data_IF_152899989446
#
_entry.id   IF_152899989446
#
_cell.length_a   1.000
_cell.length_b   1.000
_cell.length_c   1.000
_cell.angle_alpha   90.00
_cell.angle_beta   90.00
_cell.angle_gamma   90.00
#
_symmetry.space_group_name_H-M   'P 1'
#
loop_
_entity.id
_entity.type
_entity.pdbx_description
1 polymer ?
#
# COMPACT_ATOMS: atom_id res chain seq x y z
N UNK A 1 -24.62 -18.05 11.50
CA UNK A 1 -24.14 -17.40 9.92
C UNK A 1 -22.84 -16.68 10.15
N UNK A 2 -21.55 -17.22 9.50
CA UNK A 2 -20.26 -16.36 9.54
C UNK A 2 -20.48 -15.59 8.51
N UNK A 3 -20.89 -14.57 8.05
CA UNK A 3 -19.85 -14.05 7.20
C UNK A 3 -18.32 -13.72 7.13
N UNK A 4 -17.43 -14.19 6.39
CA UNK A 4 -16.35 -14.13 6.61
C UNK A 4 -15.87 -13.01 5.87
N UNK A 5 -15.91 -11.66 6.09
CA UNK A 5 -15.76 -10.52 5.97
C UNK A 5 -14.08 -10.12 6.13
N UNK A 6 -13.22 -10.83 5.06
CA UNK A 6 -11.57 -10.84 5.47
C UNK A 6 -11.03 -11.89 4.46
N UNK A 7 -10.03 -11.06 4.38
CA UNK A 7 -8.77 -12.73 3.71
C UNK A 7 -7.79 -12.97 4.95
N UNK A 8 -7.83 -14.14 5.04
CA UNK A 8 -7.16 -15.03 6.18
C UNK A 8 -5.62 -14.72 5.72
N UNK A 9 -5.01 -15.28 6.57
CA UNK A 9 -3.64 -15.22 6.77
C UNK A 9 -3.08 -16.22 5.79
N UNK A 10 -3.70 -17.30 5.97
CA UNK A 10 -3.62 -18.65 5.30
C UNK A 10 -4.28 -18.31 3.75
N UNK A 11 -5.39 -17.50 3.17
CA UNK A 11 -5.12 -17.27 1.84
C UNK A 11 -4.43 -16.16 1.42
N UNK A 12 -3.50 -15.51 2.28
CA UNK A 12 -2.59 -14.47 1.75
C UNK A 12 -1.55 -15.94 1.30
N UNK A 13 -1.16 -16.46 2.12
CA UNK A 13 0.38 -17.30 2.04
C UNK A 13 -0.14 -18.80 0.88
N UNK A 14 -1.35 -18.76 0.60
CA UNK A 14 -2.04 -19.94 -0.43
C UNK A 14 -2.17 -18.94 -1.54
N UNK A 15 -2.54 -17.75 -1.76
CA UNK A 15 -2.57 -16.65 -2.53
C UNK A 15 -0.87 -16.44 -3.00
N UNK A 16 0.19 -16.18 -2.51
CA UNK A 16 1.68 -16.06 -2.55
C UNK A 16 2.43 -17.67 -2.77
N UNK A 17 1.74 -18.43 -2.62
CA UNK A 17 2.06 -20.47 -2.93
C UNK A 17 2.31 -20.57 -3.99
N UNK A 18 3.52 -20.79 -5.44
CA UNK A 18 3.51 -21.14 -6.27
C UNK A 18 3.05 -22.56 -6.83
N UNK A 19 2.24 -23.02 -5.41
CA UNK A 19 2.46 -24.62 -5.63
C UNK A 19 1.25 -25.56 -5.65
N UNK A 20 0.20 -24.61 -6.17
CA UNK A 20 -1.03 -25.29 -6.59
C UNK A 20 -1.28 -25.18 -7.78
N UNK A 21 -0.29 -26.12 -8.24
CA UNK A 21 -0.47 -26.59 -10.01
C UNK A 21 -1.18 -28.08 -9.31
N UNK A 22 -2.23 -28.39 -10.53
CA UNK A 22 -2.92 -29.48 -10.34
C UNK A 22 -1.43 -30.65 -11.33
N UNK A 23 -1.24 -31.30 -10.86
CA UNK A 23 -0.06 -32.55 -11.20
C UNK A 23 -0.81 -32.87 -12.67
N UNK A 24 0.27 -32.72 -13.80
CA UNK A 24 -0.45 -33.04 -14.84
C UNK A 24 -0.49 -31.92 -16.20
N UNK A 25 0.03 -30.33 -15.93
CA UNK A 25 0.17 -29.90 -16.83
C UNK A 25 1.07 -29.03 -16.72
N UNK A 26 2.42 -29.57 -17.60
CA UNK A 26 3.81 -28.59 -17.87
C UNK A 26 3.86 -27.22 -17.43
N UNK A 27 2.67 -27.06 -19.15
CA UNK A 27 2.55 -25.44 -19.10
C UNK A 27 1.87 -24.69 -18.24
N UNK A 28 1.12 -25.11 -17.33
CA UNK A 28 0.78 -24.18 -16.33
C UNK A 28 1.63 -24.41 -15.23
N UNK A 29 2.41 -24.54 -15.17
CA UNK A 29 3.61 -24.20 -14.20
C UNK A 29 4.27 -23.27 -14.43
N UNK A 30 4.81 -23.39 -15.71
CA UNK A 30 5.56 -21.75 -16.50
C UNK A 30 5.23 -20.89 -16.42
N UNK A 31 3.17 -20.77 -16.26
CA UNK A 31 2.41 -19.68 -16.13
C UNK A 31 2.07 -19.45 -15.10
N UNK A 32 2.88 -20.17 -14.02
CA UNK A 32 2.03 -19.73 -12.68
C UNK A 32 3.44 -19.65 -12.11
N UNK A 33 4.46 -19.73 -12.52
CA UNK A 33 6.22 -19.10 -12.63
C UNK A 33 6.30 -17.51 -12.84
N UNK A 34 5.72 -17.34 -13.64
CA UNK A 34 5.76 -16.02 -14.44
C UNK A 34 4.79 -15.35 -14.20
N UNK A 35 3.57 -15.17 -13.57
CA UNK A 35 2.81 -15.38 -12.87
C UNK A 35 3.25 -14.98 -11.57
N UNK A 36 3.82 -15.37 -10.66
CA UNK A 36 4.14 -15.29 -9.55
C UNK A 36 5.32 -14.05 -9.52
N UNK A 37 6.49 -14.55 -10.30
CA UNK A 37 7.57 -13.46 -10.71
C UNK A 37 6.98 -11.83 -11.39
N UNK A 38 5.93 -12.04 -12.33
CA UNK A 38 5.06 -10.72 -12.31
C UNK A 38 4.09 -10.05 -11.06
N UNK A 39 3.85 -11.49 -10.16
CA UNK A 39 3.28 -10.68 -9.02
C UNK A 39 4.17 -9.90 -8.07
N UNK A 40 4.63 -9.89 -8.32
CA UNK A 40 5.88 -9.20 -7.31
C UNK A 40 6.32 -7.64 -7.97
N UNK A 41 5.69 -7.04 -9.56
CA UNK A 41 5.53 -5.83 -9.62
C UNK A 41 4.77 -5.23 -9.41
N UNK A 42 4.72 -3.97 -8.83
CA UNK A 42 4.26 -2.57 -8.19
C UNK A 42 3.10 -2.21 -9.60
N UNK A 43 1.68 -2.30 -9.23
CA UNK A 43 0.45 -1.74 -9.47
C UNK A 43 0.43 -0.39 -9.87
N UNK A 44 1.14 0.94 -10.78
CA UNK A 44 1.11 2.00 -10.95
C UNK A 44 -0.57 2.40 -10.93
N UNK A 45 -1.47 1.85 -11.56
CA UNK A 45 -3.05 2.41 -11.23
C UNK A 45 -3.91 2.35 -9.84
N UNK A 46 -2.36 1.65 -8.60
CA UNK A 46 -3.56 1.60 -7.33
C UNK A 46 -3.00 2.34 -6.52
N UNK A 47 -3.52 2.53 -5.13
CA UNK A 47 -3.32 3.54 -4.20
C UNK A 47 -3.89 2.84 -3.02
N UNK A 48 -3.30 2.62 -2.03
CA UNK A 48 -3.59 1.50 -0.36
C UNK A 48 -3.86 3.07 0.25
N UNK A 49 -5.10 3.27 0.59
CA UNK A 49 -5.37 4.53 1.45
C UNK A 49 -5.57 3.59 3.25
N UNK A 50 -4.90 3.99 3.90
CA UNK A 50 -5.12 3.67 5.21
C UNK A 50 -5.38 3.88 6.41
N UNK A 51 -6.32 3.84 7.49
CA UNK A 51 -6.69 4.90 8.62
C UNK A 51 -8.15 4.44 9.33
N UNK A 52 -7.92 4.55 10.62
CA UNK A 52 -9.15 4.59 11.28
C UNK A 52 -10.14 5.04 10.80
N UNK A 53 -10.14 6.61 10.79
CA UNK A 53 -11.14 7.09 10.45
C UNK A 53 -11.49 6.76 8.30
N UNK A 54 -12.66 6.48 8.46
CA UNK A 54 -13.44 5.99 7.37
C UNK A 54 -13.71 8.03 6.62
N UNK A 55 -14.10 8.88 7.28
CA UNK A 55 -14.08 9.85 6.43
C UNK A 55 -12.90 10.39 5.79
N UNK A 56 -11.99 10.12 6.89
CA UNK A 56 -10.75 10.62 6.31
C UNK A 56 -10.13 9.80 4.60
N UNK A 57 -10.27 8.43 5.05
CA UNK A 57 -9.77 7.51 3.75
C UNK A 57 -10.77 7.77 2.50
N UNK A 58 -12.14 8.70 3.16
CA UNK A 58 -13.03 8.59 1.51
C UNK A 58 -12.67 9.76 1.17
N UNK A 59 -12.23 10.87 1.71
CA UNK A 59 -12.02 12.33 1.59
C UNK A 59 -10.32 12.13 0.17
N UNK A 60 -9.65 11.19 1.21
CA UNK A 60 -7.90 10.54 0.26
C UNK A 60 -8.37 10.24 -1.05
N UNK A 61 -9.19 9.81 -0.83
CA UNK A 61 -9.48 8.50 -2.11
C UNK A 61 -9.98 9.45 -3.15
N UNK A 62 -10.74 10.04 -2.78
CA UNK A 62 -11.94 11.63 -4.01
C UNK A 62 -10.59 12.26 -4.54
N UNK A 63 -9.59 12.59 -3.32
CA UNK A 63 -8.40 13.55 -4.49
C UNK A 63 -7.27 12.38 -5.02
N UNK A 64 -7.27 11.15 -4.74
CA UNK A 64 -5.94 10.58 -5.63
C UNK A 64 -6.78 9.99 -7.10
N UNK A 65 -8.37 9.97 -6.70
CA UNK A 65 -8.89 9.57 -7.79
C UNK A 65 -9.05 10.99 -9.55
N UNK A 66 -8.78 11.97 -8.90
CA UNK A 66 -8.33 13.07 -9.64
C UNK A 66 -7.27 12.73 -10.59
N UNK A 67 -6.06 12.11 -9.93
CA UNK A 67 -4.83 11.84 -10.59
C UNK A 67 -5.25 10.72 -11.81
N UNK A 68 -6.23 9.57 -11.67
CA UNK A 68 -6.71 8.47 -12.67
C UNK A 68 -6.42 7.83 -11.58
N UNK A 69 -6.35 7.64 -10.41
CA UNK A 69 -5.55 6.58 -8.88
C UNK A 69 -6.89 5.66 -8.94
N UNK A 70 -7.06 4.43 -8.87
CA UNK A 70 -7.81 3.36 -8.17
C UNK A 70 -7.65 3.26 -6.77
N UNK A 71 -8.00 3.84 -5.77
CA UNK A 71 -7.91 3.95 -4.58
C UNK A 71 -8.27 2.45 -3.55
N UNK A 72 -8.03 2.08 -3.11
CA UNK A 72 -8.52 0.89 -2.30
C UNK A 72 -8.43 1.38 -0.54
N UNK A 73 -9.46 1.71 0.16
CA UNK A 73 -9.42 2.20 1.42
C UNK A 73 -9.36 0.85 2.40
N UNK A 74 -8.94 1.03 3.48
CA UNK A 74 -8.35 -0.14 4.36
C UNK A 74 -8.33 0.55 5.53
N UNK A 75 -9.03 -0.13 6.68
CA UNK A 75 -7.80 -0.25 7.98
C UNK A 75 -6.45 -0.10 8.01
N UNK A 76 -5.63 -0.08 9.30
CA UNK A 76 -4.70 -0.58 9.01
C UNK A 76 -4.75 -2.29 9.13
N UNK A 77 -4.92 -3.36 9.96
CA UNK A 77 -5.53 -4.46 10.07
C UNK A 77 -5.69 -5.10 8.64
N UNK A 78 -6.69 -4.46 7.73
CA UNK A 78 -7.14 -4.93 6.98
C UNK A 78 -5.67 -4.64 5.91
N UNK A 79 -4.89 -3.47 5.88
CA UNK A 79 -4.23 -3.23 5.16
C UNK A 79 -3.23 -4.09 5.03
N UNK A 80 -2.79 -4.43 5.80
CA UNK A 80 -1.47 -5.52 6.30
C UNK A 80 -1.55 -7.22 5.23
N UNK A 81 -3.23 -6.93 4.99
CA UNK A 81 -3.88 -8.28 4.83
C UNK A 81 -3.58 -7.92 2.90
N UNK A 82 -3.80 -7.01 2.58
CA UNK A 82 -4.17 -6.58 0.90
C UNK A 82 -2.59 -6.48 0.30
N UNK A 83 -1.78 -5.40 1.35
CA UNK A 83 -0.50 -5.17 0.76
C UNK A 83 0.50 -5.63 -0.22
N UNK A 84 0.62 -6.93 0.33
CA UNK A 84 1.78 -7.64 -0.89
C UNK A 84 0.72 -8.38 -2.40
N UNK A 85 -0.64 -9.03 -1.84
CA UNK A 85 -1.31 -9.15 -2.58
C UNK A 85 -1.74 -8.23 -4.13
N UNK A 86 -1.96 -7.08 -3.46
CA UNK A 86 -2.14 -5.40 -4.39
C UNK A 86 -1.02 -5.04 -4.55
N UNK A 87 0.33 -4.83 -3.91
CA UNK A 87 1.52 -4.28 -3.90
C UNK A 87 1.25 -3.00 -5.44
N UNK A 88 0.53 -2.22 -4.07
CA UNK A 88 0.21 -0.62 -4.88
C UNK A 88 1.46 -0.07 -4.87
N UNK A 89 1.61 0.79 -6.11
CA UNK A 89 3.16 2.04 -6.53
C UNK A 89 2.95 2.88 -5.03
N UNK A 90 1.75 3.44 -4.38
CA UNK A 90 1.52 4.40 -3.46
C UNK A 90 0.82 3.93 -2.49
N UNK A 91 0.93 3.96 -0.75
CA UNK A 91 0.46 3.94 0.39
C UNK A 91 0.31 5.23 0.77
N UNK A 92 -0.90 5.31 1.13
CA UNK A 92 -1.42 6.86 2.20
C UNK A 92 -1.55 6.12 2.88
N UNK A 93 -0.82 7.03 4.27
CA UNK A 93 -0.97 6.51 5.72
C UNK A 93 -1.48 7.56 6.53
N UNK A 94 -2.76 7.44 6.97
CA UNK A 94 -3.29 8.63 8.18
C UNK A 94 -2.66 8.02 9.76
N UNK A 95 -1.72 8.59 10.09
CA UNK A 95 -0.81 7.59 11.18
C UNK A 95 -1.68 8.22 12.46
N UNK A 96 -2.76 9.24 12.48
CA UNK A 96 -3.46 9.40 13.56
C UNK A 96 -2.76 10.16 14.92
N UNK A 97 -2.87 9.98 15.90
CA UNK A 97 -2.97 11.18 16.39
C UNK A 97 -1.31 10.92 16.93
N UNK A 98 -0.80 10.16 17.46
CA UNK A 98 0.81 9.88 17.41
C UNK A 98 1.56 9.31 16.14
N UNK A 99 1.07 9.47 14.99
CA UNK A 99 1.85 8.96 14.27
C UNK A 99 1.95 7.51 14.09
N UNK A 100 1.14 6.06 14.97
CA UNK A 100 1.68 4.97 15.33
C UNK A 100 0.53 3.78 14.73
N UNK A 101 -0.67 4.74 13.78
CA UNK A 101 -2.31 3.72 13.79
C UNK A 101 -1.58 3.17 12.82
N UNK A 102 -0.72 3.07 11.88
CA UNK A 102 -0.42 2.47 10.76
C UNK A 102 1.58 2.02 11.01
N UNK A 103 1.61 1.74 12.39
CA UNK A 103 3.13 1.15 12.20
C UNK A 103 3.33 -0.39 11.20
N UNK A 104 2.23 -1.30 11.83
CA UNK A 104 2.31 -2.31 11.53
C UNK A 104 2.05 -2.42 9.99
N UNK A 105 1.25 -1.51 8.93
CA UNK A 105 1.18 -1.28 7.34
C UNK A 105 3.13 -0.89 7.22
N UNK A 106 3.62 0.04 7.96
CA UNK A 106 5.04 0.52 7.74
C UNK A 106 5.89 -0.89 7.42
N UNK A 107 5.63 -1.50 8.27
CA UNK A 107 6.67 -2.83 8.41
C UNK A 107 5.73 -3.75 7.21
N UNK A 108 4.65 -3.76 7.07
CA UNK A 108 4.50 -4.89 5.85
C UNK A 108 5.54 -3.92 4.71
N UNK A 109 5.36 -2.71 4.30
CA UNK A 109 6.03 -2.06 3.07
C UNK A 109 7.54 -2.70 3.30
N UNK A 110 8.17 -2.20 4.25
CA UNK A 110 9.60 -2.38 4.83
C UNK A 110 10.08 -3.98 3.84
N UNK A 111 9.01 -5.03 4.45
CA UNK A 111 9.02 -6.54 4.30
C UNK A 111 8.85 -6.51 3.03
N UNK A 112 7.62 -5.74 1.86
CA UNK A 112 7.70 -5.90 0.72
C UNK A 112 8.85 -5.68 -0.38
N UNK A 113 9.47 -4.45 0.20
CA UNK A 113 10.45 -3.96 -0.42
C UNK A 113 11.31 -4.77 -0.74
N UNK A 114 11.72 -5.10 0.19
CA UNK A 114 13.14 -6.10 0.94
C UNK A 114 12.84 -7.19 0.06
N UNK A 115 11.59 -7.93 0.27
CA UNK A 115 11.08 -9.19 -0.97
C UNK A 115 11.75 -8.68 -2.60
N UNK A 116 11.13 -7.60 -3.23
CA UNK A 116 10.76 -7.06 -4.42
C UNK A 116 12.13 -6.23 -4.33
N UNK A 117 13.38 -5.90 -3.97
CA UNK A 117 14.28 -5.13 -3.91
C UNK A 117 13.99 -4.28 -4.64
N UNK A 118 13.00 -3.24 -4.61
CA UNK A 118 12.40 -2.30 -4.99
C UNK A 118 12.22 -1.13 -3.59
N UNK A 119 11.93 -0.01 -4.07
CA UNK A 119 11.99 0.70 -3.14
C UNK A 119 10.45 1.56 -3.48
N UNK A 120 9.54 0.81 -3.09
CA UNK A 120 7.89 0.88 -3.90
C UNK A 120 7.19 -0.62 -2.81
N UNK A 121 6.21 -0.10 -2.16
CA UNK A 121 5.56 1.06 -2.59
C UNK A 121 6.19 2.56 -2.07
N UNK A 122 6.16 3.42 -2.95
CA UNK A 122 6.47 4.67 -1.88
C UNK A 122 5.00 5.32 -1.05
N UNK A 123 5.59 6.23 0.01
CA UNK A 123 4.50 5.99 1.19
C UNK A 123 4.87 7.33 1.56
N UNK A 124 3.17 7.89 1.61
CA UNK A 124 2.81 9.32 2.38
C UNK A 124 2.18 9.04 3.53
N UNK A 125 2.68 10.12 4.94
CA UNK A 125 2.15 9.80 6.17
C UNK A 125 1.38 11.26 6.35
N UNK A 126 0.08 11.21 6.20
CA UNK A 126 -0.81 12.35 7.10
C UNK A 126 -0.62 12.43 8.77
N UNK A 127 -0.06 13.69 9.02
CA UNK A 127 0.44 13.89 10.28
C UNK A 127 -0.14 15.00 10.78
N UNK A 128 -0.68 14.98 12.36
CA UNK A 128 -0.72 15.90 12.98
C UNK A 128 0.25 17.35 12.83
N UNK A 129 1.45 16.59 12.94
CA UNK A 129 2.28 17.67 13.10
C UNK A 129 3.58 17.79 12.02
N UNK A 130 3.76 19.07 11.69
CA UNK A 130 4.28 19.72 10.73
C UNK A 130 5.85 19.11 10.36
N UNK A 131 6.38 18.63 9.93
CA UNK A 131 7.78 18.56 9.37
C UNK A 131 8.06 17.50 8.24
N UNK A 132 9.22 16.57 8.10
CA UNK A 132 9.82 16.22 6.85
C UNK A 132 9.88 14.81 7.98
N UNK A 133 10.22 13.71 7.14
CA UNK A 133 10.42 12.05 8.22
C UNK A 133 11.31 12.25 8.98
N UNK A 134 12.33 12.72 8.62
CA UNK A 134 13.78 12.69 9.62
C UNK A 134 13.22 13.74 10.45
N UNK A 135 12.75 14.75 10.76
CA UNK A 135 12.35 15.46 11.58
C UNK A 135 11.71 14.77 12.84
N UNK A 136 10.36 14.22 12.22
CA UNK A 136 9.46 13.39 12.55
C UNK A 136 9.77 12.33 13.29
N UNK A 137 11.49 11.89 13.07
CA UNK A 137 11.56 10.63 13.58
C UNK A 137 10.82 9.51 13.07
N UNK A 138 10.17 9.52 12.06
CA UNK A 138 9.86 8.32 11.25
C UNK A 138 10.47 7.03 10.58
N UNK A 139 9.86 6.09 10.20
CA UNK A 139 10.29 5.21 9.82
C UNK A 139 11.38 5.62 8.26
N UNK A 140 11.94 5.16 7.79
CA UNK A 140 12.45 4.94 7.04
C UNK A 140 11.78 4.69 5.70
N UNK A 141 10.77 4.15 5.77
CA UNK A 141 9.31 3.88 4.81
C UNK A 141 9.08 4.69 4.44
N UNK A 142 8.32 5.98 5.25
CA UNK A 142 7.96 7.34 4.63
C UNK A 142 8.70 8.22 3.90
N UNK A 143 8.41 8.72 2.67
CA UNK A 143 8.72 9.37 1.59
C UNK A 143 8.47 10.72 1.54
N UNK A 144 7.50 10.70 2.30
CA UNK A 144 6.83 12.18 2.55
C UNK A 144 5.76 12.50 3.66
N UNK A 145 5.69 13.14 3.97
CA UNK A 145 4.58 14.07 5.16
C UNK A 145 3.24 15.32 4.70
N UNK A 146 2.46 15.01 4.51
CA UNK A 146 1.64 15.87 4.25
C UNK A 146 0.66 16.06 5.54
N UNK A 147 0.73 17.39 6.09
CA UNK A 147 -0.06 17.52 7.58
C UNK A 147 -1.50 17.83 7.11
N UNK A 148 -1.71 17.72 8.70
CA UNK A 148 -4.03 17.58 8.42
C UNK A 148 -3.71 18.66 9.36
N UNK A 149 -4.78 19.93 8.87
CA UNK A 149 -5.60 19.13 7.83
C UNK A 149 -4.39 20.01 6.87
N UNK A 150 -5.20 19.11 5.42
CA UNK A 150 -4.83 19.09 4.37
C UNK A 150 -6.03 19.22 2.85
N UNK A 151 -5.66 20.66 1.94
CA UNK A 151 -5.95 20.60 0.82
C UNK A 151 -6.07 19.43 -0.42
N UNK A 152 -6.61 19.74 -1.23
CA UNK A 152 -6.36 18.78 -2.50
C UNK A 152 -4.83 19.26 -3.39
N UNK A 153 -4.55 20.77 -3.11
CA UNK A 153 -3.16 21.35 -3.79
C UNK A 153 -2.15 20.90 -2.99
N UNK A 154 -2.25 20.54 -1.62
CA UNK A 154 -1.37 19.76 -1.01
C UNK A 154 -1.38 18.44 -1.02
N UNK A 155 -2.28 17.97 -1.13
CA UNK A 155 -1.56 16.34 -1.21
C UNK A 155 -1.35 15.92 -2.72
N UNK A 156 -2.31 15.99 -3.39
CA UNK A 156 -1.91 16.01 -5.38
C UNK A 156 -0.82 16.30 -5.30
N UNK A 157 -0.24 16.90 -5.17
CA UNK A 157 1.07 17.11 -6.21
C UNK A 157 2.19 16.41 -5.69
N UNK A 158 2.05 15.94 -4.10
CA UNK A 158 2.80 14.77 -3.55
C UNK A 158 3.14 13.46 -4.04
N UNK A 159 1.61 13.30 -4.15
CA UNK A 159 1.20 12.11 -4.76
C UNK A 159 1.86 11.52 -6.17
N UNK A 160 1.68 12.74 -7.00
CA UNK A 160 2.23 13.10 -8.38
C UNK A 160 3.83 12.68 -8.53
N UNK A 161 4.15 14.01 -7.63
CA UNK A 161 5.72 13.69 -7.56
C UNK A 161 6.14 11.98 -6.96
N UNK A 162 5.86 11.47 -6.41
CA UNK A 162 6.52 10.08 -5.88
C UNK A 162 6.22 9.15 -6.81
N UNK A 163 5.00 9.17 -7.77
CA UNK A 163 4.59 8.56 -8.83
C UNK A 163 5.47 8.66 -10.10
N UNK A 164 5.73 10.22 -10.14
CA UNK A 164 6.87 9.93 -11.26
C UNK A 164 7.76 9.46 -10.82
N UNK A 165 8.38 9.81 -9.57
CA UNK A 165 9.33 9.45 -9.34
C UNK A 165 9.74 7.88 -9.38
N UNK A 166 8.80 7.25 -9.28
CA UNK A 166 8.77 5.36 -8.89
C UNK A 166 8.62 5.14 -10.63
N UNK A 167 8.49 6.20 -11.58
CA UNK A 167 8.07 5.41 -12.74
C UNK A 167 9.45 5.46 -13.35
N UNK A 168 10.42 6.88 -13.21
CA UNK A 168 11.28 6.91 -13.37
C UNK A 168 12.59 6.18 -12.99
#
# INVERSE_FOLDING_TARGET
MQTRTGISTQDIYDAMAPSRVEPGFDQDRNFAERDAAHGLAPNFSRVLVVGMSQINRIVVARIVERSGLKPVCETPVGAVRILPLMFPALVILDGGPDNKDCDSVVAGVLALRRVSAMNLPAVILLSNRNGDPASLALSSAVDAVVTKPFTTEQLQPVVDRLLRKAQG
#
